data_IF_679171853680
#
_entry.id   IF_679171853680
#
_cell.length_a   1.000
_cell.length_b   1.000
_cell.length_c   1.000
_cell.angle_alpha   90.00
_cell.angle_beta   90.00
_cell.angle_gamma   90.00
#
_symmetry.space_group_name_H-M   'P 1'
#
loop_
_entity.id
_entity.type
_entity.pdbx_description
1 polymer ?
#
# COMPACT_ATOMS: atom_id res chain seq x y z
N UNK A 1 23.17 11.49 -24.73
CA UNK A 1 22.36 10.53 -25.63
C UNK A 1 21.98 9.44 -24.24
N UNK A 2 22.78 8.87 -24.52
CA UNK A 2 22.67 7.52 -23.77
C UNK A 2 21.77 7.67 -21.91
N UNK A 3 22.74 8.76 -21.07
CA UNK A 3 22.13 8.68 -19.81
C UNK A 3 20.87 9.76 -19.82
N UNK A 4 21.04 10.23 -20.44
CA UNK A 4 19.60 11.40 -20.89
C UNK A 4 18.39 10.13 -21.02
N UNK A 5 18.88 9.17 -21.59
CA UNK A 5 17.07 7.86 -21.60
C UNK A 5 17.49 7.38 -20.33
N UNK A 6 18.71 6.84 -19.88
CA UNK A 6 18.56 5.88 -18.77
C UNK A 6 17.80 6.48 -17.70
N UNK A 7 17.72 8.25 -17.74
CA UNK A 7 17.42 8.99 -16.56
C UNK A 7 16.18 9.17 -16.68
N UNK A 8 15.20 9.31 -18.13
CA UNK A 8 14.04 8.83 -18.42
C UNK A 8 13.28 7.81 -17.57
N UNK A 9 13.99 6.71 -18.02
CA UNK A 9 13.64 5.17 -17.41
C UNK A 9 13.69 5.03 -16.26
N UNK A 10 14.43 5.89 -15.16
CA UNK A 10 14.57 5.84 -13.70
C UNK A 10 13.10 6.51 -13.51
N UNK A 11 12.75 7.63 -13.93
CA UNK A 11 11.44 8.05 -13.11
C UNK A 11 10.35 7.87 -13.90
N UNK A 12 10.49 7.27 -14.72
CA UNK A 12 9.17 5.96 -15.30
C UNK A 12 9.14 5.25 -14.26
N UNK A 13 10.50 4.43 -13.82
CA UNK A 13 10.11 3.21 -13.37
C UNK A 13 9.75 3.83 -11.58
N UNK A 14 10.43 5.07 -11.61
CA UNK A 14 9.89 5.31 -10.07
C UNK A 14 8.24 5.84 -9.89
N UNK A 15 7.68 6.13 -10.88
CA UNK A 15 6.63 6.33 -11.34
C UNK A 15 5.27 4.90 -10.99
N UNK A 16 5.83 4.35 -11.96
CA UNK A 16 5.59 3.01 -11.86
C UNK A 16 5.26 2.68 -10.46
N UNK A 17 7.06 2.46 -9.68
CA UNK A 17 6.72 1.85 -8.74
C UNK A 17 5.70 2.45 -7.60
N UNK A 18 5.76 4.07 -7.61
CA UNK A 18 4.83 4.89 -6.81
C UNK A 18 3.65 3.79 -6.63
N UNK A 19 3.22 4.26 -7.67
CA UNK A 19 1.70 3.81 -7.88
C UNK A 19 1.37 2.10 -7.84
N UNK A 20 2.39 1.34 -7.61
CA UNK A 20 2.18 0.12 -7.14
C UNK A 20 2.09 -0.26 -6.13
N UNK A 21 2.73 0.75 -5.25
CA UNK A 21 3.17 0.98 -3.77
C UNK A 21 1.33 1.33 -3.32
N UNK A 22 0.90 2.28 -3.66
CA UNK A 22 -0.30 2.92 -3.68
C UNK A 22 -0.89 1.49 -3.82
N UNK A 23 -1.02 0.96 -4.69
CA UNK A 23 -1.83 -0.29 -4.57
C UNK A 23 -2.04 -1.26 -3.90
N UNK A 24 -0.54 -1.53 -3.49
CA UNK A 24 -0.33 -2.36 -1.86
C UNK A 24 -1.10 -1.69 -1.46
N UNK A 25 -0.62 -0.59 -0.30
CA UNK A 25 -1.45 -0.16 0.73
C UNK A 25 -3.29 -0.39 0.61
N UNK A 26 -3.56 0.15 -0.97
CA UNK A 26 -4.91 -0.27 -1.05
C UNK A 26 -5.34 -1.74 -0.69
N UNK A 27 -4.80 -2.95 -1.22
CA UNK A 27 -4.61 -4.32 -0.97
C UNK A 27 -4.89 -4.67 0.50
N UNK A 28 -4.07 -4.20 1.57
CA UNK A 28 -3.57 -4.13 2.51
C UNK A 28 -5.25 -3.91 3.39
N UNK A 29 -5.58 -2.84 2.99
CA UNK A 29 -7.17 -2.43 3.39
C UNK A 29 -8.19 -3.58 3.52
N UNK A 30 -8.09 -3.96 2.32
CA UNK A 30 -9.43 -4.77 1.49
C UNK A 30 -8.96 -6.04 2.48
N UNK A 31 -7.43 -6.99 2.65
CA UNK A 31 -7.33 -7.78 3.12
C UNK A 31 -7.61 -7.65 5.04
N UNK A 32 -7.42 -6.66 5.57
CA UNK A 32 -7.97 -6.59 6.92
C UNK A 32 -9.16 -6.12 7.01
N UNK A 33 -10.24 -5.79 6.29
CA UNK A 33 -11.53 -5.49 6.04
C UNK A 33 -12.25 -6.90 5.83
N UNK A 34 -11.57 -7.92 5.13
CA UNK A 34 -11.81 -9.05 4.70
C UNK A 34 -11.89 -10.12 5.94
N UNK A 35 -10.76 -9.93 7.15
CA UNK A 35 -10.31 -10.73 7.84
C UNK A 35 -11.77 -10.09 9.46
N UNK A 36 -11.69 -8.91 9.16
CA UNK A 36 -12.48 -8.26 10.32
C UNK A 36 -14.20 -8.43 10.07
N UNK A 37 -14.67 -8.72 8.49
CA UNK A 37 -15.85 -9.59 8.08
C UNK A 37 -15.91 -11.03 8.50
N UNK A 38 -14.92 -12.16 8.52
CA UNK A 38 -14.66 -13.59 8.86
C UNK A 38 -14.70 -13.14 10.18
N UNK A 39 -14.24 -12.60 11.04
CA UNK A 39 -14.24 -12.49 12.71
C UNK A 39 -15.77 -12.25 13.26
N UNK A 40 -16.29 -11.37 12.42
CA UNK A 40 -17.98 -11.31 12.57
C UNK A 40 -18.42 -12.01 12.30
N UNK A 41 -18.39 -12.84 10.96
CA UNK A 41 -19.14 -14.01 10.64
C UNK A 41 -19.38 -15.13 11.70
N UNK A 42 -18.12 -15.29 12.25
CA UNK A 42 -17.69 -16.34 13.55
C UNK A 42 -18.50 -16.33 14.69
N UNK A 43 -18.40 -15.10 14.90
CA UNK A 43 -19.42 -14.39 16.47
C UNK A 43 -20.53 -14.53 16.05
N UNK A 44 -21.22 -14.30 14.89
CA UNK A 44 -22.49 -14.37 14.50
C UNK A 44 -23.07 -15.98 14.36
N UNK A 45 -22.09 -16.48 14.11
CA UNK A 45 -22.70 -18.31 13.90
C UNK A 45 -22.66 -18.59 15.29
N UNK A 46 -21.14 -18.28 15.96
CA UNK A 46 -21.91 -18.53 17.61
C UNK A 46 -23.04 -18.43 18.27
N UNK A 47 -23.15 -17.02 18.05
CA UNK A 47 -24.84 -16.34 18.61
C UNK A 47 -26.14 -17.73 17.96
N UNK A 48 -25.72 -17.61 16.69
CA UNK A 48 -26.69 -18.71 16.23
C UNK A 48 -27.21 -19.95 16.71
N UNK A 49 -25.63 -20.35 17.25
CA UNK A 49 -25.63 -21.83 17.22
C UNK A 49 -26.59 -21.79 18.66
N UNK A 50 -26.02 -20.47 19.87
CA UNK A 50 -26.83 -20.38 20.90
C UNK A 50 -27.93 -20.56 20.92
N UNK A 51 -28.83 -19.78 19.96
CA UNK A 51 -30.31 -19.33 19.58
C UNK A 51 -30.94 -21.08 19.14
N UNK A 52 -30.03 -22.12 18.28
CA UNK A 52 -30.57 -23.08 18.00
C UNK A 52 -30.58 -24.26 18.94
N UNK A 53 -29.71 -24.11 20.13
CA UNK A 53 -29.70 -24.99 21.17
C UNK A 53 -31.11 -24.64 21.91
N UNK A 54 -30.90 -23.33 22.38
CA UNK A 54 -31.89 -22.59 23.08
C UNK A 54 -33.54 -23.58 22.59
N UNK A 55 -33.97 -23.39 20.67
CA UNK A 55 -34.92 -23.42 20.32
C UNK A 55 -35.29 -25.27 20.49
N UNK A 56 -34.17 -26.18 20.73
CA UNK A 56 -34.11 -27.58 20.95
C UNK A 56 -34.54 -27.80 22.75
N UNK A 57 -34.51 -26.42 23.30
CA UNK A 57 -35.00 -27.05 24.71
C UNK A 57 -36.10 -26.60 25.08
N UNK A 58 -36.80 -26.07 24.24
CA UNK A 58 -38.28 -25.28 24.27
C UNK A 58 -39.31 -26.66 24.13
N UNK A 59 -39.20 -27.75 23.62
CA UNK A 59 -39.95 -28.61 23.38
C UNK A 59 -40.03 -29.69 24.63
N UNK A 60 -38.80 -29.54 25.71
CA UNK A 60 -38.84 -30.68 27.09
C UNK A 60 -38.87 -29.80 28.29
N UNK A 61 -39.24 -28.84 28.68
CA UNK A 61 -39.75 -28.38 30.17
C UNK A 61 -40.28 -27.34 30.78
N UNK A 62 -41.48 -27.36 31.14
CA UNK A 62 -41.91 -26.27 31.61
C UNK A 62 -40.85 -25.69 32.79
N UNK A 63 -40.02 -24.49 32.82
CA UNK A 63 -40.09 -23.42 33.85
C UNK A 63 -38.94 -22.95 33.94
N UNK A 64 -38.83 -21.45 32.79
CA UNK A 64 -37.28 -20.53 32.49
C UNK A 64 -38.42 -19.14 32.55
N UNK A 65 -39.52 -18.61 33.33
CA UNK A 65 -40.19 -17.12 33.89
C UNK A 65 -39.22 -16.95 34.48
N UNK A 66 -37.79 -17.02 35.07
CA UNK A 66 -37.06 -16.33 36.05
C UNK A 66 -35.58 -15.99 35.62
N UNK A 67 -35.03 -15.58 34.28
CA UNK A 67 -33.84 -15.47 34.03
C UNK A 67 -34.24 -13.75 32.87
N UNK A 68 -33.61 -12.06 33.57
CA UNK A 68 -33.53 -11.53 33.22
C UNK A 68 -32.71 -11.20 31.62
N UNK A 69 -33.38 -10.84 30.42
CA UNK A 69 -32.95 -10.36 29.23
C UNK A 69 -31.54 -10.08 29.18
N UNK A 70 -30.13 -10.84 28.90
CA UNK A 70 -29.12 -10.11 28.71
C UNK A 70 -29.44 -8.89 27.58
N UNK A 71 -28.66 -7.58 27.90
CA UNK A 71 -28.71 -6.37 27.25
C UNK A 71 -28.29 -6.62 25.70
N UNK A 72 -28.81 -5.76 25.35
CA UNK A 72 -28.57 -5.82 23.69
C UNK A 72 -27.30 -5.05 23.74
N UNK A 73 -25.70 -5.53 23.62
CA UNK A 73 -24.48 -4.95 23.23
C UNK A 73 -24.79 -4.16 21.93
N UNK A 74 -24.90 -3.22 22.17
CA UNK A 74 -24.90 -1.97 20.93
C UNK A 74 -24.19 -2.58 19.76
N UNK A 75 -24.54 -2.02 18.16
CA UNK A 75 -23.43 -2.84 17.04
C UNK A 75 -22.00 -1.96 17.66
N UNK A 76 -20.90 -2.19 17.72
CA UNK A 76 -19.64 -1.29 17.69
C UNK A 76 -19.39 -0.86 15.93
N UNK A 77 -19.69 0.50 16.53
CA UNK A 77 -19.56 1.27 15.53
C UNK A 77 -17.44 0.90 14.95
N UNK A 78 -17.70 0.08 13.48
CA UNK A 78 -16.26 0.39 12.88
C UNK A 78 -15.49 1.47 12.66
N UNK A 79 -15.29 2.45 13.49
CA UNK A 79 -14.37 3.72 13.99
C UNK A 79 -13.63 3.54 12.30
N UNK A 80 -12.90 4.66 11.71
CA UNK A 80 -12.26 4.48 10.79
C UNK A 80 -11.12 4.55 10.89
N UNK A 81 -10.65 3.14 11.13
CA UNK A 81 -9.11 2.38 11.25
C UNK A 81 -8.71 3.19 10.33
N UNK A 82 -7.38 3.96 10.28
CA UNK A 82 -6.15 3.94 9.22
C UNK A 82 -5.23 2.93 9.09
N UNK A 83 -5.43 2.28 8.14
CA UNK A 83 -4.60 0.83 7.42
C UNK A 83 -3.12 1.67 7.80
N UNK A 84 -2.52 1.56 8.45
CA UNK A 84 -0.97 1.67 8.68
C UNK A 84 -0.56 0.83 7.95
N UNK A 85 0.07 1.74 6.65
CA UNK A 85 1.00 1.33 5.86
C UNK A 85 2.35 1.50 5.93
N UNK A 86 3.04 0.50 6.17
CA UNK A 86 4.39 0.59 6.58
C UNK A 86 4.85 1.80 6.61
N UNK A 87 5.44 2.36 7.66
CA UNK A 87 5.77 3.79 7.57
C UNK A 87 7.06 4.13 6.65
N UNK A 88 8.30 3.05 6.47
CA UNK A 88 8.97 3.04 5.40
C UNK A 88 8.61 3.27 4.09
N UNK A 89 7.75 2.48 3.59
CA UNK A 89 7.16 2.46 2.12
C UNK A 89 6.36 3.93 2.16
N UNK A 90 5.38 4.54 2.74
CA UNK A 90 5.31 5.85 2.50
C UNK A 90 5.87 6.77 2.69
N UNK A 91 7.13 6.52 3.07
CA UNK A 91 8.15 7.71 3.49
C UNK A 91 8.78 7.72 1.79
N UNK A 92 9.18 6.68 1.43
CA UNK A 92 9.54 6.29 -0.07
C UNK A 92 8.42 7.11 -0.83
N UNK A 93 7.51 6.58 -0.91
CA UNK A 93 6.64 7.08 -1.75
C UNK A 93 6.75 8.22 -1.51
N UNK A 94 6.96 9.02 -0.26
CA UNK A 94 6.40 10.75 -0.17
C UNK A 94 7.82 11.09 -0.70
N UNK A 95 8.93 10.88 -0.57
CA UNK A 95 10.18 10.93 -1.28
C UNK A 95 10.22 11.21 -3.00
N UNK A 96 9.94 10.11 -3.39
CA UNK A 96 9.74 10.00 -4.78
C UNK A 96 8.82 10.75 -5.55
N UNK A 97 7.89 11.09 -4.87
CA UNK A 97 6.72 12.11 -5.23
C UNK A 97 7.20 13.49 -5.22
N UNK A 98 7.75 13.75 -4.40
CA UNK A 98 8.48 15.20 -3.72
C UNK A 98 9.75 15.32 -5.21
N UNK A 99 10.28 14.14 -5.57
CA UNK A 99 11.45 14.83 -6.58
C UNK A 99 10.25 14.42 -8.10
N UNK A 100 9.27 13.86 -8.13
CA UNK A 100 8.58 14.19 -9.53
C UNK A 100 8.23 15.34 -9.89
N UNK A 101 7.88 16.23 -9.26
CA UNK A 101 7.00 17.74 -9.54
C UNK A 101 8.30 18.82 -10.04
N UNK A 102 9.98 17.98 -9.46
CA UNK A 102 11.00 18.62 -10.12
C UNK A 102 11.30 18.23 -11.42
N UNK A 103 11.01 17.39 -11.86
CA UNK A 103 11.67 16.49 -12.52
C UNK A 103 10.31 16.91 -14.02
N UNK A 104 9.38 16.95 -13.61
CA UNK A 104 7.85 17.12 -14.61
C UNK A 104 8.25 18.71 -15.37
N UNK A 105 8.62 19.65 -14.72
CA UNK A 105 9.38 20.84 -15.02
C UNK A 105 10.13 20.91 -15.52
N UNK A 106 11.15 19.69 -15.81
CA UNK A 106 12.13 19.81 -16.43
C UNK A 106 12.15 18.91 -17.57
N UNK A 107 11.37 18.07 -18.02
CA UNK A 107 11.41 17.22 -19.16
C UNK A 107 10.17 17.89 -19.93
N UNK A 108 10.53 17.67 -21.13
CA UNK A 108 10.32 18.42 -22.58
C UNK A 108 9.09 17.58 -22.60
N UNK A 109 9.19 16.16 -22.74
CA UNK A 109 7.84 15.55 -22.54
C UNK A 109 6.78 14.86 -21.70
N UNK A 110 6.75 15.76 -20.66
CA UNK A 110 6.18 15.82 -19.57
C UNK A 110 6.05 16.98 -19.23
N UNK A 111 6.04 17.84 -19.62
CA UNK A 111 5.61 19.16 -19.46
C UNK A 111 4.25 19.21 -19.60
N UNK A 112 3.34 19.34 -18.47
CA UNK A 112 1.76 20.13 -18.59
C UNK A 112 1.85 20.73 -19.61
N UNK A 113 0.76 21.03 -20.56
CA UNK A 113 1.06 22.06 -21.00
C UNK A 113 0.44 23.27 -20.94
N UNK A 114 1.38 24.15 -19.99
CA UNK A 114 0.28 25.46 -19.26
C UNK A 114 1.41 25.95 -18.30
N UNK A 115 2.64 26.59 -19.14
CA UNK A 115 3.28 27.57 -18.65
C UNK A 115 4.66 27.98 -19.95
N UNK A 116 3.93 29.21 -19.91
CA UNK A 116 4.71 29.94 -20.79
C UNK A 116 6.28 30.39 -20.70
N UNK A 117 7.44 30.22 -21.27
CA UNK A 117 8.84 30.91 -21.68
C UNK A 117 9.54 31.04 -19.63
N UNK A 118 10.76 30.34 -20.53
CA UNK A 118 11.92 31.09 -20.19
C UNK A 118 13.09 29.76 -20.37
N UNK A 119 14.00 30.47 -21.18
CA UNK A 119 15.14 30.07 -21.27
C UNK A 119 16.26 30.74 -20.39
N UNK A 120 16.92 30.85 -19.70
CA UNK A 120 18.43 31.42 -19.06
C UNK A 120 19.17 30.59 -18.73
N UNK A 121 20.71 30.98 -19.86
CA UNK A 121 21.69 30.39 -19.62
C UNK A 121 21.96 30.95 -18.29
N UNK A 122 22.86 30.89 -17.61
CA UNK A 122 23.30 30.82 -16.25
C UNK A 122 24.99 30.54 -16.50
N UNK A 123 26.33 31.14 -16.33
CA UNK A 123 27.56 30.83 -16.77
C UNK A 123 28.03 31.27 -15.22
N UNK A 124 28.26 30.35 -14.49
CA UNK A 124 28.55 30.54 -13.38
C UNK A 124 30.78 30.17 -13.51
N UNK A 125 31.43 30.51 -12.63
CA UNK A 125 33.10 31.31 -12.69
C UNK A 125 33.20 29.80 -12.76
N UNK A 126 34.25 29.46 -13.48
CA UNK A 126 35.36 28.29 -13.99
C UNK A 126 36.01 28.05 -13.10
N UNK A 127 36.37 26.69 -11.71
CA UNK A 127 36.80 25.89 -11.30
C UNK A 127 37.92 25.19 -12.17
N UNK A 128 39.18 25.87 -12.16
CA UNK A 128 40.29 24.91 -12.95
C UNK A 128 40.28 23.83 -12.40
N UNK A 129 40.21 22.17 -13.00
CA UNK A 129 40.34 20.85 -12.97
C UNK A 129 41.05 20.58 -13.97
N UNK A 130 41.79 19.94 -13.99
CA UNK A 130 42.86 18.70 -15.05
C UNK A 130 41.42 17.55 -15.44
N UNK A 131 40.38 17.52 -14.79
CA UNK A 131 39.61 16.94 -15.05
C UNK A 131 38.55 16.77 -16.53
N UNK A 132 38.42 18.02 -16.96
CA UNK A 132 37.57 18.76 -18.07
C UNK A 132 38.14 19.00 -19.21
N UNK A 133 37.90 18.47 -20.88
CA UNK A 133 38.09 19.22 -21.55
C UNK A 133 38.59 20.68 -22.00
N UNK A 134 39.27 21.14 -22.13
CA UNK A 134 39.80 22.85 -22.65
C UNK A 134 38.75 22.85 -23.45
N UNK A 135 38.56 22.50 -24.22
CA UNK A 135 36.76 22.81 -25.71
C UNK A 135 35.58 22.94 -24.48
N UNK A 136 35.10 24.77 -24.76
CA UNK A 136 34.02 24.49 -24.16
C UNK A 136 33.17 23.79 -24.42
N UNK A 137 32.97 23.40 -25.20
CA UNK A 137 31.43 22.46 -25.63
C UNK A 137 31.89 20.72 -25.26
N UNK A 138 32.56 20.27 -25.37
CA UNK A 138 33.26 19.40 -24.77
C UNK A 138 33.26 19.10 -23.35
N UNK A 139 33.53 20.39 -22.56
CA UNK A 139 33.55 20.61 -20.70
C UNK A 139 31.92 20.63 -20.72
N UNK A 140 30.92 21.40 -21.58
CA UNK A 140 29.60 21.56 -21.27
C UNK A 140 29.21 19.71 -21.66
N UNK A 141 29.47 19.05 -22.63
CA UNK A 141 28.63 17.55 -22.46
C UNK A 141 29.33 17.04 -21.14
N UNK A 142 30.37 17.11 -21.18
CA UNK A 142 30.70 16.16 -19.99
C UNK A 142 29.85 16.35 -18.61
N UNK A 143 30.10 17.89 -18.09
CA UNK A 143 29.49 18.53 -17.19
C UNK A 143 27.73 18.18 -17.28
N UNK A 144 27.33 17.82 -18.13
CA UNK A 144 25.66 17.75 -18.37
C UNK A 144 25.71 15.86 -18.03
N UNK A 145 26.44 15.45 -18.70
CA UNK A 145 26.52 13.56 -18.41
C UNK A 145 27.10 13.55 -16.94
N UNK A 146 27.74 14.00 -16.08
CA UNK A 146 28.03 13.89 -15.00
C UNK A 146 27.12 14.34 -14.00
N UNK A 147 26.46 15.78 -14.60
CA UNK A 147 25.01 15.81 -13.47
C UNK A 147 23.81 14.90 -13.65
N UNK A 148 23.67 13.90 -15.13
CA UNK A 148 22.88 13.35 -15.07
C UNK A 148 23.02 12.07 -14.72
N UNK A 149 24.48 11.65 -14.52
CA UNK A 149 24.86 10.44 -13.62
C UNK A 149 25.03 10.40 -12.03
N UNK A 150 24.77 11.65 -11.36
CA UNK A 150 24.43 11.97 -10.17
C UNK A 150 22.80 11.87 -10.22
N UNK A 151 22.23 12.25 -10.82
CA UNK A 151 20.48 12.19 -10.66
C UNK A 151 19.82 10.65 -11.05
N UNK A 152 20.76 10.30 -11.74
CA UNK A 152 20.57 8.52 -11.65
C UNK A 152 20.75 8.11 -10.80
N UNK A 153 21.98 8.08 -9.84
CA UNK A 153 22.18 7.53 -8.70
C UNK A 153 21.39 8.01 -7.53
N UNK A 154 21.07 9.05 -7.51
CA UNK A 154 19.64 9.36 -6.55
C UNK A 154 18.44 8.68 -6.85
N UNK A 155 18.20 8.85 -8.41
CA UNK A 155 16.75 8.24 -8.60
C UNK A 155 16.94 6.53 -8.44
N UNK A 156 18.23 5.83 -8.72
CA UNK A 156 18.25 4.52 -8.28
C UNK A 156 18.22 4.51 -6.83
N UNK A 157 18.62 5.56 -6.14
CA UNK A 157 18.27 5.38 -4.67
C UNK A 157 17.01 5.29 -4.50
N UNK A 158 16.20 6.07 -4.99
CA UNK A 158 14.64 5.84 -4.79
C UNK A 158 13.95 4.99 -4.81
N UNK A 159 14.39 4.28 -6.30
CA UNK A 159 14.08 3.11 -6.42
C UNK A 159 14.46 1.76 -5.74
N UNK A 160 15.48 2.16 -5.05
CA UNK A 160 15.74 0.83 -4.16
C UNK A 160 14.60 0.98 -2.87
N UNK A 161 14.49 2.49 -2.44
CA UNK A 161 13.73 2.69 -1.12
C UNK A 161 12.46 2.02 -0.86
N UNK A 162 11.66 2.62 -2.58
CA UNK A 162 10.78 1.93 -2.85
C UNK A 162 10.11 0.37 -2.93
N UNK A 163 11.53 -0.26 -3.27
CA UNK A 163 11.45 -1.95 -3.55
C UNK A 163 11.06 -2.48 -2.33
N UNK A 164 12.35 -2.10 -1.16
CA UNK A 164 12.05 -2.01 -0.13
C UNK A 164 11.21 -2.25 1.00
N UNK A 165 10.40 -0.75 0.79
CA UNK A 165 9.07 -0.67 1.51
C UNK A 165 8.29 -1.89 0.92
N UNK A 166 7.66 -1.76 -0.75
CA UNK A 166 7.25 -2.87 -0.84
C UNK A 166 7.17 -4.19 -0.69
N UNK A 167 8.77 -5.18 -0.62
CA UNK A 167 9.02 -5.42 0.09
C UNK A 167 8.65 -6.47 1.31
N UNK A 168 8.41 -5.40 2.16
CA UNK A 168 8.13 -5.52 3.76
C UNK A 168 6.75 -5.55 3.73
N UNK A 169 5.99 -4.56 3.20
CA UNK A 169 4.44 -4.63 2.76
C UNK A 169 4.07 -5.96 2.70
N UNK A 170 4.64 -6.14 1.37
CA UNK A 170 4.25 -7.77 0.80
C UNK A 170 4.40 -8.63 1.99
N UNK A 171 5.76 -8.90 2.36
CA UNK A 171 5.94 -9.70 4.17
C UNK A 171 4.81 -9.40 4.95
N UNK A 172 4.11 -8.47 5.34
CA UNK A 172 3.27 -8.10 6.66
C UNK A 172 1.77 -8.39 5.59
N UNK A 173 1.95 -8.36 4.39
CA UNK A 173 0.12 -9.03 3.72
C UNK A 173 0.01 -10.59 3.63
N UNK A 174 1.42 -11.35 3.82
CA UNK A 174 1.15 -12.73 3.73
C UNK A 174 0.91 -13.13 5.21
N UNK A 175 1.73 -12.47 6.03
CA UNK A 175 1.26 -12.76 7.53
C UNK A 175 -1.07 -12.69 7.93
N UNK A 176 -1.03 -11.40 7.13
CA UNK A 176 -2.86 -11.07 6.93
C UNK A 176 -3.32 -12.41 6.19
N UNK A 177 -2.93 -12.57 5.06
CA UNK A 177 -3.36 -13.64 4.31
C UNK A 177 -3.39 -15.20 4.87
N UNK A 178 -2.34 -15.33 5.96
CA UNK A 178 -1.83 -16.80 6.74
C UNK A 178 -3.20 -17.34 7.70
N UNK A 179 -3.01 -15.73 8.41
CA UNK A 179 -4.62 -15.58 9.69
C UNK A 179 -5.62 -15.97 8.67
N UNK A 180 -6.20 -14.91 7.69
CA UNK A 180 -6.86 -14.96 6.86
C UNK A 180 -7.84 -16.42 6.61
N UNK A 181 -6.91 -16.80 6.10
CA UNK A 181 -6.50 -18.80 5.35
C UNK A 181 -7.57 -19.28 6.53
N UNK A 182 -6.61 -19.49 8.07
CA UNK A 182 -6.70 -20.32 8.72
C UNK A 182 -8.23 -19.70 9.58
N UNK A 183 -8.70 -18.47 9.34
CA UNK A 183 -10.16 -18.14 10.31
C UNK A 183 -11.03 -18.53 8.74
N UNK A 184 -11.01 -18.05 7.60
CA UNK A 184 -12.00 -18.90 6.63
C UNK A 184 -12.20 -19.97 7.03
N UNK A 185 -11.05 -21.12 7.30
CA UNK A 185 -11.03 -22.56 6.99
C UNK A 185 -12.11 -23.61 8.50
N UNK A 186 -12.04 -22.37 9.38
CA UNK A 186 -12.87 -22.42 10.90
C UNK A 186 -14.75 -22.41 11.09
N UNK A 187 -14.23 -21.13 10.29
CA UNK A 187 -15.53 -20.30 9.57
C UNK A 187 -16.17 -21.49 9.09
N UNK A 188 -15.99 -22.12 7.76
CA UNK A 188 -16.36 -23.30 7.12
C UNK A 188 -16.60 -24.30 7.84
N UNK A 189 -16.04 -24.94 8.61
CA UNK A 189 -16.44 -26.30 9.36
C UNK A 189 -17.15 -25.63 10.24
N UNK A 190 -17.53 -24.62 11.19
CA UNK A 190 -18.42 -24.04 11.97
C UNK A 190 -20.12 -23.80 11.24
N UNK A 191 -19.80 -23.27 9.56
CA UNK A 191 -21.01 -22.96 9.12
C UNK A 191 -21.50 -24.27 8.64
N UNK A 192 -20.73 -25.84 7.76
CA UNK A 192 -21.13 -26.53 7.74
C UNK A 192 -22.06 -27.15 9.05
N UNK A 193 -21.32 -27.32 10.21
CA UNK A 193 -21.73 -27.61 11.26
C UNK A 193 -22.89 -27.57 12.08
N UNK A 194 -23.04 -26.12 12.10
CA UNK A 194 -24.38 -25.19 12.48
C UNK A 194 -25.74 -25.66 11.26
N UNK A 195 -25.31 -26.06 9.82
CA UNK A 195 -26.10 -26.29 8.69
C UNK A 195 -27.15 -27.52 9.23
N UNK A 196 -25.98 -28.74 9.45
CA UNK A 196 -26.35 -29.84 10.01
C UNK A 196 -27.42 -29.84 11.33
N UNK A 197 -27.25 -29.16 12.32
CA UNK A 197 -27.55 -28.57 13.50
C UNK A 197 -29.13 -28.00 13.60
N UNK A 198 -29.30 -27.23 12.34
CA UNK A 198 -30.90 -26.89 11.91
C UNK A 198 -31.04 -27.65 11.21
N UNK A 199 -30.88 -28.47 10.22
CA UNK A 199 -31.23 -29.41 9.53
C UNK A 199 -32.01 -30.86 10.78
N UNK A 200 -31.79 -30.58 11.26
CA UNK A 200 -31.84 -31.43 12.74
C UNK A 200 -33.02 -30.61 13.92
N UNK A 201 -33.63 -29.91 13.76
CA UNK A 201 -34.41 -29.04 14.79
C UNK A 201 -36.05 -29.60 13.96
#
# INVERSE_FOLDING_TARGET
ASTDRSLSLVYESERVGVASAEELDRQRGVLERTERMVDKMDQDLKTSQKHINSIKSMFGGFVNYFKSKPAETPPEQNGPLTSQANSRLKEAISTSKAQEAQYQASHPNLRKLNDSDAITGGAGPAVSSEAYPKNPHLRACHQKMDNNLDELSMGLGRLKDIALGMQMEIEEQDDILDRLTTKVDKLDVNIKSTERKVRQL
#
